data_IF_630945715085
#
_entry.id   IF_630945715085
#
_cell.length_a   1.000
_cell.length_b   1.000
_cell.length_c   1.000
_cell.angle_alpha   90.00
_cell.angle_beta   90.00
_cell.angle_gamma   90.00
#
_symmetry.space_group_name_H-M   'P 1'
#
loop_
_entity.id
_entity.type
_entity.pdbx_description
1 polymer ?
#
# COMPACT_ATOMS: atom_id res chain seq x y z
N UNK A 1 -53.75 39.01 -19.01
CA UNK A 1 -53.87 37.44 -19.40
C UNK A 1 -52.43 37.05 -19.09
N UNK A 2 -52.30 35.84 -18.50
CA UNK A 2 -51.20 35.35 -18.31
C UNK A 2 -50.58 34.10 -19.51
N UNK A 3 -49.65 34.43 -19.85
CA UNK A 3 -48.62 33.23 -20.56
C UNK A 3 -48.02 32.37 -19.29
N UNK A 4 -48.44 30.93 -19.28
CA UNK A 4 -47.49 30.37 -18.21
C UNK A 4 -46.71 30.01 -19.28
N UNK A 5 -45.42 30.05 -18.56
CA UNK A 5 -44.53 29.22 -19.03
C UNK A 5 -44.65 27.99 -18.25
N UNK A 6 -44.31 26.88 -19.37
CA UNK A 6 -44.53 25.73 -18.89
C UNK A 6 -42.88 25.44 -19.58
N UNK A 7 -42.13 25.01 -18.41
CA UNK A 7 -40.98 24.48 -18.67
C UNK A 7 -40.74 23.35 -17.81
N UNK A 8 -40.63 22.02 -18.03
CA UNK A 8 -39.85 20.87 -18.06
C UNK A 8 -40.05 20.03 -18.85
N UNK A 9 -39.51 18.91 -19.38
CA UNK A 9 -38.96 17.89 -18.69
C UNK A 9 -37.41 17.35 -19.29
N UNK A 10 -37.04 17.10 -18.18
CA UNK A 10 -35.21 16.56 -18.20
C UNK A 10 -35.10 15.01 -19.14
N UNK A 11 -34.55 15.61 -19.63
CA UNK A 11 -34.00 14.21 -20.55
C UNK A 11 -32.34 14.28 -20.39
N UNK A 12 -31.91 13.35 -19.93
CA UNK A 12 -30.94 12.76 -19.27
C UNK A 12 -30.18 11.74 -20.97
N UNK A 13 -29.21 12.52 -21.48
CA UNK A 13 -28.25 11.86 -22.07
C UNK A 13 -26.50 12.67 -22.12
N UNK A 14 -25.94 11.50 -21.71
CA UNK A 14 -24.70 10.72 -22.45
C UNK A 14 -23.89 12.03 -22.32
N UNK A 15 -22.91 12.26 -21.25
CA UNK A 15 -21.49 12.52 -21.50
C UNK A 15 -20.35 11.40 -21.61
N UNK A 16 -20.38 11.00 -22.44
CA UNK A 16 -19.02 9.61 -22.87
C UNK A 16 -18.34 10.53 -22.27
N UNK A 17 -17.76 10.05 -21.55
CA UNK A 17 -16.18 10.20 -20.50
C UNK A 17 -15.65 9.16 -21.39
N UNK A 18 -14.74 9.36 -22.26
CA UNK A 18 -13.79 8.59 -23.22
C UNK A 18 -12.51 8.56 -21.81
N UNK A 19 -12.83 7.32 -20.52
CA UNK A 19 -12.18 6.92 -19.70
C UNK A 19 -10.76 6.15 -21.08
N UNK A 20 -9.77 6.73 -21.29
CA UNK A 20 -8.83 6.71 -21.97
C UNK A 20 -7.82 5.35 -20.48
N UNK A 21 -8.59 4.73 -21.20
CA UNK A 21 -7.26 3.22 -20.15
C UNK A 21 -6.31 3.00 -20.89
N UNK A 22 -5.35 4.44 -20.31
CA UNK A 22 -3.89 4.06 -20.10
C UNK A 22 -3.15 2.89 -19.20
N UNK A 23 -3.27 2.14 -19.34
CA UNK A 23 -2.32 1.22 -18.54
C UNK A 23 -1.03 1.90 -18.36
N UNK A 24 -1.01 2.93 -17.83
CA UNK A 24 1.03 3.35 -17.43
C UNK A 24 1.47 2.00 -16.98
N UNK A 25 2.45 1.24 -17.58
CA UNK A 25 3.46 1.22 -17.51
C UNK A 25 4.14 2.55 -16.60
N UNK A 26 4.54 2.05 -14.82
CA UNK A 26 4.78 3.20 -13.99
C UNK A 26 6.32 3.70 -14.84
N UNK A 27 6.51 4.31 -15.59
CA UNK A 27 7.71 4.91 -16.16
C UNK A 27 8.49 5.98 -14.64
N UNK A 28 7.91 6.22 -13.89
CA UNK A 28 8.42 6.95 -12.86
C UNK A 28 8.24 6.76 -11.64
N UNK A 29 8.47 5.51 -10.87
CA UNK A 29 8.61 4.67 -9.96
C UNK A 29 9.65 5.60 -9.10
N UNK A 30 9.44 5.82 -7.87
CA UNK A 30 10.21 7.34 -6.93
C UNK A 30 11.29 6.16 -6.76
N UNK A 31 12.59 6.81 -6.02
CA UNK A 31 13.56 6.40 -5.29
C UNK A 31 13.53 5.72 -3.97
N UNK A 32 12.82 6.17 -3.65
CA UNK A 32 12.12 5.60 -1.99
C UNK A 32 10.95 4.29 -2.51
N UNK A 33 10.03 4.35 -3.29
CA UNK A 33 9.68 3.05 -3.50
C UNK A 33 10.46 1.93 -3.94
N UNK A 34 11.73 2.11 -5.10
CA UNK A 34 12.51 0.94 -5.22
C UNK A 34 13.23 0.33 -3.96
N UNK A 35 13.50 1.35 -3.23
CA UNK A 35 14.44 1.04 -2.01
C UNK A 35 13.30 0.09 -1.01
N UNK A 36 12.25 0.70 -1.00
CA UNK A 36 11.39 -0.33 0.07
C UNK A 36 10.98 -1.54 -0.76
N UNK A 37 11.29 -1.51 -2.08
CA UNK A 37 11.01 -2.80 -2.32
C UNK A 37 12.05 -3.60 -2.38
N UNK A 38 13.51 -2.96 -2.49
CA UNK A 38 14.27 -3.71 -2.12
C UNK A 38 14.79 -4.28 -0.78
N UNK A 39 14.33 -3.43 0.39
CA UNK A 39 14.52 -4.18 1.17
C UNK A 39 13.15 -5.20 1.79
N UNK A 40 11.79 -5.30 0.93
CA UNK A 40 11.06 -6.75 1.03
C UNK A 40 11.89 -7.41 0.10
N UNK A 41 12.71 -7.49 -0.72
CA UNK A 41 12.88 -8.73 -1.33
C UNK A 41 14.45 -9.29 -0.32
N UNK A 42 14.51 -8.35 0.37
CA UNK A 42 15.90 -9.12 1.13
C UNK A 42 15.16 -9.61 2.84
N UNK A 43 13.78 -9.13 2.58
CA UNK A 43 13.22 -9.46 4.30
C UNK A 43 13.42 -10.79 5.18
N UNK A 44 13.89 -10.61 5.83
CA UNK A 44 13.08 -11.81 6.80
C UNK A 44 12.86 -11.85 7.89
N UNK A 45 13.26 -11.87 9.20
CA UNK A 45 12.68 -11.75 10.64
C UNK A 45 12.38 -10.42 10.59
N UNK A 46 13.08 -9.31 9.92
CA UNK A 46 13.11 -8.01 10.42
C UNK A 46 14.15 -7.24 8.94
N UNK A 47 14.26 -6.33 8.87
CA UNK A 47 15.35 -5.40 7.80
C UNK A 47 16.38 -5.67 8.20
N UNK A 48 17.56 -5.78 7.24
CA UNK A 48 18.52 -5.84 7.92
C UNK A 48 19.40 -4.58 8.07
N UNK A 49 20.53 -5.00 8.67
CA UNK A 49 20.80 -3.54 9.21
C UNK A 49 21.06 -2.23 8.34
N UNK A 50 21.32 -2.79 6.86
CA UNK A 50 21.92 -1.98 5.77
C UNK A 50 20.44 -1.38 5.18
N UNK A 51 19.46 -2.48 5.32
CA UNK A 51 18.20 -2.06 5.04
C UNK A 51 17.43 -0.69 5.95
N UNK A 52 17.70 -0.92 7.29
CA UNK A 52 17.09 -0.45 8.23
C UNK A 52 18.05 1.26 7.99
N UNK A 53 18.67 1.03 7.60
CA UNK A 53 19.28 3.01 7.25
C UNK A 53 18.48 3.26 6.46
N UNK A 54 18.65 2.80 5.02
CA UNK A 54 17.88 3.17 3.96
C UNK A 54 16.33 3.57 4.35
N UNK A 55 16.15 2.76 5.16
CA UNK A 55 14.20 2.99 5.14
C UNK A 55 14.22 4.62 6.38
N UNK A 56 15.04 4.50 7.16
CA UNK A 56 15.48 5.77 8.15
C UNK A 56 15.53 7.25 7.49
N UNK A 57 16.41 6.78 6.30
CA UNK A 57 16.31 7.87 5.04
C UNK A 57 15.05 8.46 4.85
N UNK A 58 14.66 7.06 4.27
CA UNK A 58 13.56 7.13 2.65
C UNK A 58 12.15 7.91 4.08
N UNK A 59 11.90 7.87 5.54
CA UNK A 59 11.01 8.26 6.29
C UNK A 59 11.20 9.48 6.59
N UNK A 60 12.38 9.82 6.89
CA UNK A 60 13.08 11.17 7.01
C UNK A 60 12.80 12.15 5.86
N UNK A 61 13.04 11.81 4.80
CA UNK A 61 13.22 12.91 3.61
C UNK A 61 12.31 13.49 2.87
N UNK A 62 12.88 14.94 3.05
CA UNK A 62 11.25 15.97 2.67
C UNK A 62 10.80 15.47 1.16
N UNK A 63 11.79 14.75 -0.24
CA UNK A 63 11.24 14.31 -0.78
C UNK A 63 10.39 13.03 -1.34
N UNK A 64 10.06 12.30 0.02
CA UNK A 64 9.02 11.36 -0.28
C UNK A 64 7.89 11.87 0.76
N UNK A 65 6.66 11.43 0.02
CA UNK A 65 5.79 11.28 0.55
C UNK A 65 5.46 10.63 1.47
N UNK A 66 3.71 11.40 2.20
CA UNK A 66 3.46 10.60 3.14
C UNK A 66 3.06 9.07 3.46
N UNK A 67 2.55 8.40 2.27
CA UNK A 67 2.55 6.82 2.18
C UNK A 67 3.64 6.09 2.39
N UNK A 68 4.92 6.61 1.30
CA UNK A 68 6.11 6.28 1.33
C UNK A 68 6.83 6.38 2.61
N UNK A 69 6.77 7.26 3.44
CA UNK A 69 7.34 7.45 5.14
C UNK A 69 6.59 6.54 5.45
N UNK A 70 4.90 6.65 5.79
CA UNK A 70 4.17 5.14 6.70
C UNK A 70 4.25 4.18 6.00
N UNK A 71 4.79 3.37 4.78
CA UNK A 71 5.00 2.30 4.28
C UNK A 71 6.45 1.78 4.48
N UNK A 72 7.45 2.36 4.47
CA UNK A 72 9.00 2.58 5.66
C UNK A 72 8.95 2.70 6.42
N UNK A 73 7.94 3.06 7.40
CA UNK A 73 8.14 3.11 8.86
C UNK A 73 7.12 1.79 9.54
N UNK A 74 6.36 1.16 8.51
CA UNK A 74 6.02 -0.21 8.77
C UNK A 74 7.24 -1.25 8.47
N UNK A 75 7.77 -1.23 7.51
CA UNK A 75 9.04 -1.99 7.51
C UNK A 75 10.12 -2.03 8.61
N UNK A 76 10.17 -1.04 9.26
CA UNK A 76 11.01 -0.56 9.99
C UNK A 76 10.41 -1.32 11.47
N UNK A 77 9.20 -1.59 11.24
CA UNK A 77 8.23 -2.26 12.86
C UNK A 77 8.29 -3.77 12.42
N UNK A 78 8.47 -4.08 10.78
CA UNK A 78 8.36 -5.63 10.78
C UNK A 78 8.79 -6.34 11.36
N UNK A 79 8.19 -7.20 12.08
CA UNK A 79 8.98 -8.52 12.47
C UNK A 79 8.58 -9.64 11.86
N UNK A 80 7.39 -10.67 12.07
CA UNK A 80 6.94 -11.33 11.49
C UNK A 80 6.00 -11.43 10.35
N UNK A 81 5.36 -10.43 10.99
CA UNK A 81 4.22 -9.53 9.89
C UNK A 81 4.17 -8.39 10.20
N UNK A 82 3.50 -7.63 9.23
CA UNK A 82 2.85 -6.22 9.52
C UNK A 82 2.59 -5.91 11.14
N UNK A 83 2.76 -5.15 11.67
CA UNK A 83 2.32 -4.66 13.12
C UNK A 83 1.26 -4.24 13.58
N UNK A 84 0.74 -4.32 14.57
CA UNK A 84 -1.31 -4.04 14.51
C UNK A 84 -1.46 -2.77 14.93
N UNK A 85 -0.99 -2.10 14.65
CA UNK A 85 -0.12 -0.69 15.01
C UNK A 85 -0.59 0.05 13.27
N UNK A 86 0.20 -0.67 12.78
CA UNK A 86 0.21 -0.23 10.73
C UNK A 86 -0.67 -0.63 10.13
N UNK A 87 -1.31 -1.37 10.16
CA UNK A 87 -2.33 -2.43 9.70
C UNK A 87 -3.54 -1.45 8.92
N UNK A 88 -3.90 -0.44 9.92
CA UNK A 88 -4.71 0.63 9.36
C UNK A 88 -4.57 1.55 8.58
N UNK A 89 -3.15 2.37 8.61
CA UNK A 89 -2.73 2.91 7.87
C UNK A 89 -2.26 2.08 6.44
N UNK A 90 -1.34 1.44 6.59
CA UNK A 90 -1.57 0.44 5.29
C UNK A 90 -2.64 0.14 4.37
N UNK A 91 -3.85 -0.36 4.93
CA UNK A 91 -4.92 -0.46 4.75
C UNK A 91 -5.46 0.80 3.92
N UNK A 92 -5.01 1.95 3.95
CA UNK A 92 -5.87 3.12 4.14
C UNK A 92 -5.58 3.43 2.52
N UNK A 93 -3.82 3.36 2.79
CA UNK A 93 -2.92 3.34 1.33
C UNK A 93 -3.18 2.40 0.31
N UNK A 94 -3.52 1.24 0.24
CA UNK A 94 -4.41 0.68 -0.49
C UNK A 94 -5.89 0.92 -1.68
N UNK A 95 -6.42 1.72 -0.50
CA UNK A 95 -7.49 2.05 -0.94
C UNK A 95 -7.34 3.56 -1.19
N UNK A 96 -6.25 4.42 -1.45
CA UNK A 96 -6.17 5.64 -1.97
C UNK A 96 -6.16 5.46 -3.05
N UNK A 97 -7.05 5.86 -3.94
CA UNK A 97 -7.17 6.32 -5.35
C UNK A 97 -6.07 7.68 -6.07
N UNK A 98 -5.51 8.19 -5.07
CA UNK A 98 -4.55 8.94 -5.53
C UNK A 98 -2.91 8.52 -5.21
N UNK A 99 -2.85 7.43 -4.32
CA UNK A 99 -1.68 6.57 -4.28
C UNK A 99 -1.15 6.09 -5.24
N UNK A 100 -0.16 6.38 -5.91
CA UNK A 100 0.48 5.41 -7.04
C UNK A 100 0.73 3.86 -7.09
N UNK A 101 0.61 3.40 -8.21
CA UNK A 101 -0.06 2.25 -7.91
C UNK A 101 1.15 1.19 -7.45
N UNK A 102 2.13 1.41 -7.67
CA UNK A 102 3.74 0.97 -6.80
C UNK A 102 3.18 0.48 -5.57
N UNK A 103 3.39 2.26 -5.12
CA UNK A 103 3.22 2.26 -3.42
C UNK A 103 1.97 1.72 -2.95
N UNK A 104 0.69 1.31 -3.59
CA UNK A 104 -0.65 0.58 -3.12
C UNK A 104 0.02 -0.93 -2.82
N UNK A 105 0.80 -1.63 -3.89
CA UNK A 105 0.92 -2.98 -4.36
C UNK A 105 1.80 -3.23 -2.63
N UNK A 106 2.95 -2.21 -2.54
CA UNK A 106 3.97 -2.38 -1.62
C UNK A 106 3.12 -2.39 -0.45
N UNK A 107 2.47 -1.76 -0.26
CA UNK A 107 1.66 -1.76 0.95
C UNK A 107 0.53 -2.70 1.20
N UNK A 108 -0.08 -3.37 0.17
CA UNK A 108 -0.62 -4.73 0.00
C UNK A 108 0.21 -5.77 -0.20
N UNK A 109 1.41 -6.07 -0.22
CA UNK A 109 2.36 -7.15 0.05
C UNK A 109 2.47 -7.05 1.33
N UNK A 110 3.05 -6.22 2.64
CA UNK A 110 3.34 -5.95 3.36
C UNK A 110 1.91 -6.29 4.43
N UNK A 111 0.81 -6.14 4.16
CA UNK A 111 0.20 -6.56 4.77
C UNK A 111 -0.37 -8.27 4.81
N UNK A 112 0.48 -8.67 3.55
CA UNK A 112 -0.61 -10.34 3.25
C UNK A 112 1.46 -10.98 3.59
N UNK A 113 2.14 -9.98 4.01
CA UNK A 113 3.67 -11.13 4.65
C UNK A 113 3.46 -11.36 6.22
N UNK A 114 3.33 -12.87 6.20
CA UNK A 114 3.25 -13.23 7.33
C UNK A 114 4.46 -14.26 7.57
N UNK A 115 5.66 -14.41 8.04
CA UNK A 115 6.53 -15.78 8.48
C UNK A 115 6.32 -15.80 9.74
N UNK A 116 5.67 -17.34 10.10
CA UNK A 116 4.58 -18.52 10.91
C UNK A 116 5.25 -19.88 10.47
N UNK A 117 5.07 -20.65 11.03
CA UNK A 117 4.77 -21.67 10.98
C UNK A 117 3.54 -21.94 10.60
N UNK A 118 3.26 -22.99 9.90
CA UNK A 118 1.50 -22.88 9.91
C UNK A 118 0.82 -23.90 11.09
N UNK A 119 -0.45 -23.18 11.31
CA UNK A 119 -1.34 -23.44 12.62
C UNK A 119 -1.71 -25.18 12.70
N UNK A 120 -1.06 -26.52 11.66
CA UNK A 120 -0.80 -27.57 11.76
C UNK A 120 0.58 -27.84 11.83
N UNK A 121 1.10 -27.34 11.87
CA UNK A 121 2.56 -27.24 12.09
C UNK A 121 2.57 -27.29 13.78
N UNK A 122 2.72 -26.14 13.98
CA UNK A 122 2.72 -25.21 15.58
C UNK A 122 1.95 -26.26 16.21
N UNK A 123 0.71 -27.14 15.95
CA UNK A 123 0.14 -27.81 16.61
C UNK A 123 0.60 -28.94 17.04
N UNK A 124 1.01 -29.54 16.22
CA UNK A 124 2.66 -30.88 16.17
C UNK A 124 3.45 -30.40 16.85
N UNK A 125 4.05 -29.48 16.68
CA UNK A 125 5.52 -28.88 17.57
C UNK A 125 4.65 -28.98 19.24
N UNK A 126 3.80 -28.61 19.30
CA UNK A 126 3.09 -28.21 20.92
C UNK A 126 3.39 -29.55 21.40
N UNK A 127 2.87 -30.99 20.91
CA UNK A 127 2.91 -31.97 21.23
C UNK A 127 4.33 -32.61 21.66
N UNK A 128 5.32 -32.43 20.63
CA UNK A 128 6.73 -32.89 20.67
C UNK A 128 7.31 -31.96 21.65
N UNK A 129 7.01 -31.00 22.20
CA UNK A 129 7.66 -29.93 23.59
C UNK A 129 7.34 -30.10 24.68
N UNK A 130 6.11 -31.54 24.95
CA UNK A 130 5.68 -31.56 26.71
C UNK A 130 5.70 -32.80 26.39
#
# INVERSE_FOLDING_TARGET
>A
MNLLRITFPIIFSMLLLAISGTSAADDNVSSATRTMAESMINLQHYASEADIDQLKKVAAEDTTTADEKTIAQALLNFKHKAADTDKPNLKAITKDVTAPAAVKSLASILLSLNHHATDADAAKLKQITK
#
